data_IF_616068092950
#
_entry.id   IF_616068092950
#
_cell.length_a   1.000
_cell.length_b   1.000
_cell.length_c   1.000
_cell.angle_alpha   90.00
_cell.angle_beta   90.00
_cell.angle_gamma   90.00
#
_symmetry.space_group_name_H-M   'P 1'
#
loop_
_entity.id
_entity.type
_entity.pdbx_description
1 polymer ?
#
# COMPACT_ATOMS: atom_id res chain seq x y z
N UNK A 1 -10.20 -26.05 -16.84
CA UNK A 1 -10.86 -25.10 -16.25
C UNK A 1 -10.71 -24.91 -14.71
N UNK A 2 -9.46 -24.54 -14.43
CA UNK A 2 -9.26 -24.78 -12.83
C UNK A 2 -9.13 -22.56 -12.51
N UNK A 3 -9.21 -21.78 -12.95
CA UNK A 3 -9.57 -20.25 -12.63
C UNK A 3 -10.15 -19.95 -12.00
N UNK A 4 -11.52 -20.44 -11.39
CA UNK A 4 -12.35 -19.79 -10.70
C UNK A 4 -12.45 -20.52 -9.26
N UNK A 5 -11.65 -21.37 -9.15
CA UNK A 5 -11.08 -21.95 -8.02
C UNK A 5 -10.41 -21.12 -7.59
N UNK A 6 -9.09 -20.88 -8.16
CA UNK A 6 -8.03 -20.46 -7.70
C UNK A 6 -8.49 -18.81 -7.07
N UNK A 7 -9.15 -18.44 -8.03
CA UNK A 7 -9.71 -16.71 -7.71
C UNK A 7 -10.31 -17.09 -5.78
N UNK A 8 -11.39 -18.21 -6.21
CA UNK A 8 -11.90 -18.24 -4.74
C UNK A 8 -11.11 -18.14 -3.74
N UNK A 9 -9.86 -18.85 -4.17
CA UNK A 9 -9.22 -19.49 -3.05
C UNK A 9 -8.32 -18.33 -2.46
N UNK A 10 -8.05 -17.23 -3.32
CA UNK A 10 -7.15 -16.12 -2.51
C UNK A 10 -8.49 -15.13 -2.14
N UNK A 11 -9.72 -15.22 -2.85
CA UNK A 11 -10.26 -14.33 -1.78
C UNK A 11 -10.52 -14.86 -0.14
N UNK A 12 -11.19 -16.51 -0.56
CA UNK A 12 -11.05 -16.81 0.96
C UNK A 12 -9.63 -16.44 2.05
N UNK A 13 -8.72 -16.96 1.07
CA UNK A 13 -7.25 -16.09 1.75
C UNK A 13 -7.26 -15.15 2.49
N UNK A 14 -7.31 -13.94 1.60
CA UNK A 14 -6.79 -12.59 1.81
C UNK A 14 -8.75 -12.11 2.16
N UNK A 15 -9.62 -12.81 2.46
CA UNK A 15 -11.31 -11.96 2.89
C UNK A 15 -11.40 -11.07 2.16
N UNK A 16 -11.16 -11.36 0.89
CA UNK A 16 -11.84 -9.83 0.49
C UNK A 16 -12.54 -10.33 -1.07
N UNK A 17 -12.91 -9.20 -1.43
CA UNK A 17 -14.31 -8.96 -2.62
C UNK A 17 -13.03 -9.81 -3.52
N UNK A 18 -13.97 -9.59 -4.81
CA UNK A 18 -12.96 -9.60 -6.25
C UNK A 18 -12.60 -8.68 -6.81
N UNK A 19 -13.29 -7.36 -6.48
CA UNK A 19 -12.98 -5.90 -6.49
C UNK A 19 -11.48 -5.65 -6.01
N UNK A 20 -11.11 -6.11 -4.77
CA UNK A 20 -10.45 -5.87 -3.92
C UNK A 20 -8.99 -6.87 -4.08
N UNK A 21 -9.19 -7.89 -4.79
CA UNK A 21 -8.48 -8.95 -4.68
C UNK A 21 -6.83 -8.23 -5.64
N UNK A 22 -7.11 -7.49 -6.56
CA UNK A 22 -5.42 -7.33 -7.32
C UNK A 22 -4.92 -6.31 -6.43
N UNK A 23 -5.21 -5.45 -5.16
CA UNK A 23 -4.95 -4.79 -4.56
C UNK A 23 -4.32 -5.98 -3.09
N UNK A 24 -4.89 -6.35 -2.14
CA UNK A 24 -4.81 -7.57 -1.63
C UNK A 24 -3.49 -8.43 -1.83
N UNK A 25 -3.27 -9.16 -3.12
CA UNK A 25 -2.39 -9.58 -3.46
C UNK A 25 -0.76 -9.33 -3.08
N UNK A 26 -1.21 -8.00 -3.31
CA UNK A 26 0.20 -6.98 -3.05
C UNK A 26 0.76 -8.10 -1.20
N UNK A 27 2.17 -7.19 -1.54
CA UNK A 27 2.88 -7.93 0.07
C UNK A 27 2.85 -6.56 1.18
N UNK A 28 2.03 -6.80 2.25
CA UNK A 28 2.08 -6.36 2.93
C UNK A 28 0.61 -5.29 3.01
N UNK A 29 -0.31 -5.97 2.07
CA UNK A 29 -1.55 -4.79 1.69
C UNK A 29 -2.25 -6.19 2.19
N UNK A 30 -3.15 -6.42 3.17
CA UNK A 30 -4.03 -6.96 3.86
C UNK A 30 -5.77 -6.79 3.80
N UNK A 31 -6.49 -7.00 3.73
CA UNK A 31 -8.19 -6.13 3.71
C UNK A 31 -8.07 -4.81 4.13
N UNK A 32 -7.41 -4.24 5.71
CA UNK A 32 -7.88 -3.12 5.75
C UNK A 32 -7.14 -2.36 4.59
N UNK A 33 -5.75 -2.42 4.53
CA UNK A 33 -5.14 -1.08 3.43
C UNK A 33 -5.67 -1.55 2.08
N UNK A 34 -5.96 -2.77 1.22
CA UNK A 34 -6.69 -2.78 0.22
C UNK A 34 -7.95 -2.55 0.43
N UNK A 35 -8.96 -2.02 1.57
CA UNK A 35 -10.38 -1.31 1.65
C UNK A 35 -9.59 0.00 1.57
N UNK A 36 -8.69 0.11 2.22
CA UNK A 36 -8.51 1.80 2.27
C UNK A 36 -7.95 2.72 0.73
N UNK A 37 -6.86 1.74 0.20
CA UNK A 37 -6.65 1.85 -1.30
C UNK A 37 -7.81 2.29 -1.98
N UNK A 38 -8.81 1.48 -2.27
CA UNK A 38 -9.83 1.41 -2.63
C UNK A 38 -11.12 2.60 -2.65
N UNK A 39 -10.74 2.69 -1.16
CA UNK A 39 -11.33 4.16 -1.21
C UNK A 39 -10.89 5.14 -1.21
N UNK A 40 -9.60 5.23 -1.40
CA UNK A 40 -8.35 6.44 -1.96
C UNK A 40 -8.23 6.88 -3.17
N UNK A 41 -9.24 5.74 -3.97
CA UNK A 41 -9.73 5.92 -5.69
C UNK A 41 -8.26 5.08 -5.89
N UNK A 42 -7.83 4.22 -5.18
CA UNK A 42 -6.82 3.10 -6.28
C UNK A 42 -6.80 2.03 -6.28
N UNK A 43 -8.15 1.64 -7.61
CA UNK A 43 -8.56 0.33 -7.70
C UNK A 43 -7.85 -0.38 -8.66
N UNK A 44 -7.06 -0.06 -9.10
CA UNK A 44 -5.81 -0.99 -10.23
C UNK A 44 -4.68 -1.40 -9.98
N UNK A 45 -3.72 -2.12 -10.26
CA UNK A 45 -2.19 -1.96 -10.31
C UNK A 45 -1.96 -0.94 -11.35
N UNK A 46 -2.79 -0.69 -12.14
CA UNK A 46 -2.17 0.30 -12.73
C UNK A 46 -2.24 1.86 -12.07
N UNK A 47 -3.66 2.28 -11.88
CA UNK A 47 -3.50 3.38 -10.80
C UNK A 47 -2.37 3.28 -9.94
N UNK A 48 -2.10 2.17 -9.13
CA UNK A 48 -0.82 2.58 -8.46
C UNK A 48 0.18 2.67 -8.75
N UNK A 49 0.55 2.44 -10.30
CA UNK A 49 1.87 2.18 -10.87
C UNK A 49 2.00 3.88 -11.71
N UNK A 50 0.83 3.98 -11.67
CA UNK A 50 0.91 5.59 -11.86
C UNK A 50 0.95 6.78 -11.01
N UNK A 51 0.29 6.98 -9.87
CA UNK A 51 0.23 6.96 -8.24
C UNK A 51 1.44 7.76 -8.17
N UNK A 52 1.76 8.93 -7.65
CA UNK A 52 2.60 9.31 -6.38
C UNK A 52 3.10 8.91 -4.97
N UNK A 53 4.52 8.65 -4.89
CA UNK A 53 4.42 7.96 -3.65
C UNK A 53 4.63 8.68 -2.41
N UNK A 54 3.96 9.93 -2.45
CA UNK A 54 3.65 10.96 -1.90
C UNK A 54 1.85 11.06 -1.42
N UNK A 55 1.16 10.32 -2.50
CA UNK A 55 -0.33 9.97 -2.77
C UNK A 55 -0.63 8.86 -2.27
N UNK A 56 0.15 7.64 -2.08
CA UNK A 56 0.52 6.49 -1.42
C UNK A 56 0.26 6.85 0.35
N UNK A 57 1.31 7.59 0.25
CA UNK A 57 1.13 7.96 2.01
C UNK A 57 0.52 8.51 2.64
N UNK A 58 -0.53 9.41 2.05
CA UNK A 58 -1.57 9.79 2.87
C UNK A 58 -2.61 8.89 2.95
N UNK A 59 -2.82 7.47 2.19
CA UNK A 59 -3.50 6.65 2.34
C UNK A 59 -3.35 5.40 4.26
N UNK A 60 -4.53 6.06 5.08
CA UNK A 60 -4.64 5.51 6.24
C UNK A 60 -4.10 3.65 6.14
N UNK A 61 -2.78 3.78 7.23
CA UNK A 61 -2.19 2.64 7.29
C UNK A 61 -1.21 2.31 6.53
N UNK A 62 -0.58 3.27 5.64
CA UNK A 62 0.60 2.84 4.06
C UNK A 62 1.39 4.13 4.92
N UNK A 63 2.31 3.88 5.66
CA UNK A 63 3.83 4.71 5.65
C UNK A 63 4.53 4.34 4.63
N UNK A 64 5.36 5.45 4.14
CA UNK A 64 6.63 5.76 3.60
C UNK A 64 7.37 3.64 2.73
N UNK A 65 7.66 3.39 3.94
CA UNK A 65 8.34 1.77 3.97
C UNK A 65 7.22 1.31 2.85
N UNK A 66 6.13 1.18 3.06
CA UNK A 66 4.94 0.25 2.80
C UNK A 66 4.71 0.70 1.36
N UNK A 67 4.73 2.69 1.24
CA UNK A 67 4.35 3.03 -0.45
C UNK A 67 5.62 2.31 -1.04
N UNK A 68 6.53 2.52 -0.76
CA UNK A 68 7.80 1.80 -1.56
C UNK A 68 7.61 0.68 -2.19
N UNK A 69 7.68 0.05 -1.42
CA UNK A 69 7.52 -1.89 -1.64
C UNK A 69 5.88 -1.96 -2.45
N UNK A 70 4.68 -1.25 -2.47
CA UNK A 70 3.99 -1.31 -3.36
C UNK A 70 4.11 -1.01 -4.50
N UNK A 71 5.06 -0.05 -5.10
CA UNK A 71 5.61 1.11 -5.49
C UNK A 71 6.51 -0.28 -7.02
N UNK A 72 7.66 -0.68 -5.70
CA UNK A 72 8.62 -1.47 -6.29
C UNK A 72 7.79 -3.18 -6.80
N UNK A 73 6.97 -3.52 -6.01
CA UNK A 73 6.20 -4.54 -7.04
C UNK A 73 4.97 -4.21 -8.23
N UNK A 74 4.69 -2.88 -7.75
CA UNK A 74 3.57 -2.99 -9.62
C UNK A 74 4.86 -2.14 -10.59
N UNK A 75 6.19 -2.69 -10.19
CA UNK A 75 7.26 -2.25 -11.25
C UNK A 75 7.11 -0.75 -11.63
N UNK A 76 6.45 0.53 -11.18
CA UNK A 76 6.07 1.69 -11.19
C UNK A 76 7.62 2.41 -11.10
N UNK A 77 7.77 2.75 -12.31
CA UNK A 77 9.82 3.74 -12.49
C UNK A 77 9.19 5.22 -11.17
N UNK A 78 10.04 5.34 -10.10
CA UNK A 78 10.26 5.99 -9.02
C UNK A 78 11.71 6.89 -9.24
N UNK A 79 11.97 7.95 -9.69
CA UNK A 79 12.76 9.16 -9.22
C UNK A 79 13.28 8.69 -8.02
N UNK A 80 14.53 8.61 -7.59
CA UNK A 80 15.24 8.44 -6.28
C UNK A 80 14.62 9.68 -5.12
N UNK A 81 14.09 11.06 -5.66
CA UNK A 81 13.94 12.02 -5.26
C UNK A 81 13.00 11.89 -4.25
N UNK A 82 11.67 11.25 -5.07
CA UNK A 82 10.53 11.41 -4.11
C UNK A 82 10.17 10.16 -2.80
N UNK A 83 11.29 9.18 -3.14
CA UNK A 83 11.21 8.27 -2.20
C UNK A 83 12.08 9.05 -0.92
N UNK A 84 12.60 9.96 -1.04
CA UNK A 84 13.00 10.65 0.21
C UNK A 84 12.13 10.82 1.15
N UNK A 85 11.40 11.47 0.31
CA UNK A 85 10.18 12.84 0.86
C UNK A 85 8.96 11.88 1.71
N UNK A 86 9.02 10.58 1.28
CA UNK A 86 7.73 9.61 1.46
C UNK A 86 8.33 9.20 2.74
N UNK A 87 9.69 8.59 3.06
CA UNK A 87 10.12 7.97 4.11
C UNK A 87 10.03 8.77 5.34
N UNK A 88 10.49 10.80 5.27
CA UNK A 88 10.58 11.15 6.58
C UNK A 88 8.97 11.31 7.16
N UNK A 89 7.89 11.17 6.38
CA UNK A 89 6.11 11.18 7.15
C UNK A 89 5.83 9.90 7.67
N UNK A 90 6.70 8.60 7.53
CA UNK A 90 6.23 7.76 8.39
C UNK A 90 7.05 7.17 9.53
N UNK A 91 7.81 8.23 10.40
CA UNK A 91 8.40 7.82 11.73
C UNK A 91 7.39 8.22 12.59
N UNK A 92 6.95 7.20 13.35
CA UNK A 92 6.33 6.89 14.27
C UNK A 92 7.09 7.82 15.31
N UNK A 93 6.80 8.74 15.87
CA UNK A 93 7.44 9.41 17.40
C UNK A 93 7.45 8.49 18.51
N UNK A 94 7.99 7.62 18.64
CA UNK A 94 8.06 6.87 19.95
C UNK A 94 7.74 8.25 21.51
N UNK A 95 7.80 7.83 22.54
CA UNK A 95 7.13 8.78 23.93
C UNK A 95 8.53 9.30 24.07
N UNK A 96 9.37 8.56 23.76
CA UNK A 96 10.85 9.07 24.24
C UNK A 96 11.06 10.57 23.37
N UNK A 97 10.69 10.90 22.08
CA UNK A 97 10.83 12.23 21.34
C UNK A 97 10.25 13.50 22.19
N UNK A 98 8.96 12.76 23.09
CA UNK A 98 8.72 14.58 23.89
C UNK A 98 9.89 14.17 25.27
N UNK A 99 10.45 13.41 25.98
CA UNK A 99 11.21 13.56 27.22
C UNK A 99 12.88 14.33 27.04
N UNK A 100 13.10 14.57 25.47
CA UNK A 100 14.34 15.16 25.60
C UNK A 100 14.69 16.91 25.13
N UNK A 101 13.32 17.14 24.86
CA UNK A 101 12.89 18.74 25.21
C UNK A 101 12.69 19.41 26.22
N UNK A 102 13.40 18.93 27.72
CA UNK A 102 13.55 19.85 28.65
C UNK A 102 15.03 19.98 29.02
#
# INVERSE_FOLDING_TARGET
FIAPLAELRLRVKHGVGTELLPLASLEGVGRVRARALYSAGFRTLEDLKRARPAQLVTVPGIGGRLAKRIKEQVGGLVRKRGLKEAEGRGIQNSMESYVSKE
#
